data_IF_748872658762
#
_entry.id   IF_748872658762
#
_cell.length_a   1.000
_cell.length_b   1.000
_cell.length_c   1.000
_cell.angle_alpha   90.00
_cell.angle_beta   90.00
_cell.angle_gamma   90.00
#
_symmetry.space_group_name_H-M   'P 1'
#
loop_
_entity.id
_entity.type
_entity.pdbx_description
1 polymer ?
#
# COMPACT_ATOMS: atom_id res chain seq x y z
N UNK A 1 54.51 -4.39 -5.64
CA UNK A 1 52.98 -3.69 -6.15
C UNK A 1 52.05 -3.75 -7.08
N UNK A 2 51.41 -5.21 -6.16
CA UNK A 2 49.93 -5.86 -6.56
C UNK A 2 48.77 -5.29 -6.34
N UNK A 3 48.37 -4.14 -7.77
CA UNK A 3 46.89 -3.65 -7.24
C UNK A 3 45.82 -4.76 -7.04
N UNK A 4 44.90 -4.58 -5.79
CA UNK A 4 44.03 -4.88 -5.83
C UNK A 4 42.46 -4.38 -6.13
N UNK A 5 42.07 -4.55 -7.09
CA UNK A 5 41.13 -4.21 -8.23
C UNK A 5 39.79 -4.87 -7.10
N UNK A 6 38.69 -4.03 -6.69
CA UNK A 6 37.90 -4.56 -5.65
C UNK A 6 36.46 -4.28 -7.14
N UNK A 7 36.18 -5.57 -7.34
CA UNK A 7 35.31 -5.13 -8.22
C UNK A 7 34.06 -5.32 -6.98
N UNK A 8 33.03 -3.94 -6.97
CA UNK A 8 31.85 -3.91 -6.65
C UNK A 8 30.85 -4.55 -7.46
N UNK A 9 30.12 -5.60 -7.40
CA UNK A 9 29.32 -5.98 -7.95
C UNK A 9 28.47 -5.23 -6.92
N UNK A 10 27.80 -4.17 -7.50
CA UNK A 10 26.30 -3.58 -7.15
C UNK A 10 25.42 -4.63 -7.48
N UNK A 11 24.82 -5.67 -6.86
CA UNK A 11 23.70 -6.89 -6.78
C UNK A 11 22.73 -5.68 -6.34
N UNK A 12 21.80 -5.62 -7.18
CA UNK A 12 20.48 -4.85 -6.88
C UNK A 12 19.70 -5.72 -6.58
N UNK A 13 19.84 -6.10 -5.09
CA UNK A 13 18.99 -7.23 -4.51
C UNK A 13 17.61 -6.74 -4.10
N UNK A 14 16.70 -7.18 -4.73
CA UNK A 14 15.43 -6.35 -4.79
C UNK A 14 14.63 -7.32 -3.93
N UNK A 15 13.64 -6.47 -3.12
CA UNK A 15 12.41 -7.04 -2.12
C UNK A 15 11.11 -7.30 -3.02
N UNK A 16 10.78 -8.50 -3.49
CA UNK A 16 10.09 -9.14 -3.96
C UNK A 16 9.21 -8.91 -5.62
N UNK A 17 9.10 -9.56 -6.24
CA UNK A 17 9.30 -8.96 -7.48
C UNK A 17 7.72 -8.15 -7.38
N UNK A 18 8.18 -7.07 -7.68
CA UNK A 18 7.29 -6.44 -8.89
C UNK A 18 6.39 -6.75 -9.65
N UNK A 19 5.18 -7.00 -10.00
CA UNK A 19 4.37 -7.37 -10.74
C UNK A 19 4.85 -6.67 -12.72
N UNK A 20 5.77 -7.54 -12.97
CA UNK A 20 5.59 -7.41 -13.93
C UNK A 20 4.01 -7.76 -15.26
N UNK A 21 4.42 -7.83 -16.27
CA UNK A 21 3.06 -7.77 -16.98
C UNK A 21 2.62 -8.92 -17.20
N UNK A 22 3.51 -10.03 -17.36
CA UNK A 22 3.29 -11.48 -17.38
C UNK A 22 2.76 -11.79 -15.98
N UNK A 23 2.88 -11.28 -14.62
CA UNK A 23 1.84 -11.54 -13.33
C UNK A 23 0.78 -10.80 -13.62
N UNK A 24 0.51 -9.78 -14.01
CA UNK A 24 -0.82 -9.17 -14.03
C UNK A 24 -1.59 -9.67 -15.44
N UNK A 25 -1.07 -10.37 -15.88
CA UNK A 25 -1.98 -11.05 -17.12
C UNK A 25 -2.20 -12.74 -16.47
N UNK A 26 -1.35 -13.43 -15.90
CA UNK A 26 -1.51 -14.36 -15.22
C UNK A 26 -3.02 -14.48 -14.39
N UNK A 27 -3.09 -13.18 -13.52
CA UNK A 27 -3.89 -12.89 -12.40
C UNK A 27 -5.02 -12.59 -13.50
N UNK A 28 -5.21 -11.62 -14.40
CA UNK A 28 -6.57 -11.29 -14.99
C UNK A 28 -7.24 -12.37 -15.18
N UNK A 29 -6.38 -13.06 -15.97
CA UNK A 29 -7.18 -14.64 -16.82
C UNK A 29 -7.55 -15.55 -15.57
N UNK A 30 -7.03 -15.27 -14.39
CA UNK A 30 -7.33 -16.33 -13.19
C UNK A 30 -8.72 -15.76 -12.66
N UNK A 31 -8.75 -14.44 -12.51
CA UNK A 31 -9.63 -13.45 -11.75
C UNK A 31 -10.96 -13.91 -12.72
N UNK A 32 -10.72 -13.59 -14.19
CA UNK A 32 -11.88 -13.88 -14.89
C UNK A 32 -12.93 -15.00 -15.01
N UNK A 33 -11.95 -16.24 -14.46
CA UNK A 33 -12.54 -17.23 -14.49
C UNK A 33 -13.13 -17.77 -12.80
N UNK A 34 -12.69 -16.93 -11.70
CA UNK A 34 -12.97 -17.20 -10.55
C UNK A 34 -14.64 -15.55 -10.47
N UNK A 35 -14.34 -14.85 -11.13
CA UNK A 35 -15.96 -13.79 -10.73
C UNK A 35 -16.94 -14.97 -11.97
N UNK A 36 -16.78 -15.55 -12.55
CA UNK A 36 -18.21 -15.86 -13.55
C UNK A 36 -18.43 -17.18 -12.12
N UNK A 37 -17.42 -17.86 -11.86
CA UNK A 37 -17.42 -19.20 -10.77
C UNK A 37 -18.69 -18.63 -9.56
N UNK A 38 -18.23 -17.68 -9.11
CA UNK A 38 -18.69 -17.15 -7.81
C UNK A 38 -20.29 -16.27 -8.08
N UNK A 39 -20.30 -15.62 -9.44
CA UNK A 39 -21.85 -14.90 -9.54
C UNK A 39 -22.82 -15.97 -9.52
N UNK A 40 -22.48 -17.37 -9.19
CA UNK A 40 -23.41 -18.15 -9.16
C UNK A 40 -24.17 -18.70 -7.63
N UNK A 41 -23.13 -18.68 -6.54
CA UNK A 41 -23.23 -19.66 -5.42
C UNK A 41 -23.63 -18.60 -4.59
N UNK A 42 -24.10 -17.20 -4.37
CA UNK A 42 -24.22 -16.43 -3.17
C UNK A 42 -25.80 -16.72 -2.39
N UNK A 43 -25.91 -18.09 -1.69
CA UNK A 43 -26.24 -18.17 -0.71
C UNK A 43 -26.16 -17.52 0.71
N UNK A 44 -26.07 -16.23 0.86
CA UNK A 44 -25.15 -16.00 2.08
C UNK A 44 -25.65 -16.38 3.31
N UNK A 45 -25.08 -17.16 4.52
CA UNK A 45 -25.73 -17.29 5.50
C UNK A 45 -24.87 -16.58 6.17
N UNK A 46 -25.90 -15.48 7.06
CA UNK A 46 -25.32 -14.87 8.05
C UNK A 46 -24.39 -15.85 9.40
N UNK A 47 -23.15 -15.44 9.45
CA UNK A 47 -22.57 -16.16 10.39
C UNK A 47 -22.43 -14.91 11.48
N UNK A 48 -22.69 -15.44 12.64
CA UNK A 48 -22.40 -13.84 14.02
C UNK A 48 -21.45 -13.48 13.82
N UNK A 49 -21.61 -11.83 14.02
CA UNK A 49 -20.53 -11.21 14.12
C UNK A 49 -19.22 -11.49 14.86
N UNK A 50 -18.45 -11.37 14.60
CA UNK A 50 -16.95 -11.37 15.83
C UNK A 50 -16.99 -10.60 16.10
N UNK A 51 -17.28 -10.41 17.23
CA UNK A 51 -16.94 -9.14 18.10
C UNK A 51 -15.44 -9.34 18.30
N UNK A 52 -14.99 -8.31 17.49
CA UNK A 52 -13.32 -8.12 17.75
C UNK A 52 -13.13 -7.00 18.50
N UNK A 53 -12.20 -6.79 19.19
CA UNK A 53 -11.28 -6.06 20.23
C UNK A 53 -10.46 -5.11 19.50
N UNK A 54 -10.58 -3.91 18.78
CA UNK A 54 -9.59 -3.15 18.38
C UNK A 54 -8.13 -3.04 19.02
N UNK A 55 -8.41 -2.54 20.20
CA UNK A 55 -6.65 -2.90 21.03
C UNK A 55 -5.87 -4.04 20.93
N UNK A 56 -6.46 -4.86 21.32
CA UNK A 56 -6.06 -6.38 21.05
C UNK A 56 -5.77 -7.15 19.66
N UNK A 57 -6.88 -6.61 18.90
CA UNK A 57 -6.38 -6.92 17.41
C UNK A 57 -4.98 -6.16 16.98
N UNK A 58 -4.96 -4.92 17.28
CA UNK A 58 -3.73 -3.93 16.79
C UNK A 58 -2.71 -4.57 17.68
N UNK A 59 -2.50 -4.93 19.19
CA UNK A 59 -1.66 -5.93 19.87
C UNK A 59 -1.15 -6.93 18.88
N UNK A 60 -2.17 -7.84 18.91
CA UNK A 60 -1.78 -8.91 18.23
C UNK A 60 -1.57 -8.95 16.67
N UNK A 61 -1.26 -8.10 15.96
CA UNK A 61 -0.86 -8.02 14.59
C UNK A 61 0.30 -7.21 15.01
N UNK A 62 0.73 -6.34 15.73
CA UNK A 62 2.06 -5.57 15.97
C UNK A 62 2.72 -7.05 16.89
N UNK A 63 2.64 -7.79 17.26
CA UNK A 63 3.51 -9.11 18.12
C UNK A 63 3.27 -9.90 16.82
N UNK A 64 2.72 -10.49 15.50
CA UNK A 64 2.70 -11.18 14.63
C UNK A 64 3.75 -10.74 13.93
N UNK A 65 3.41 -8.98 13.32
CA UNK A 65 4.64 -8.78 12.43
C UNK A 65 6.00 -8.54 13.08
N UNK A 66 6.05 -8.45 14.57
CA UNK A 66 7.66 -8.58 15.42
C UNK A 66 8.25 -10.23 14.94
N UNK A 67 7.55 -11.21 15.44
CA UNK A 67 7.89 -12.68 14.57
C UNK A 67 8.38 -12.55 12.86
N UNK A 68 8.62 -11.67 12.29
CA UNK A 68 8.42 -11.60 10.65
C UNK A 68 9.88 -11.19 10.63
N UNK A 69 10.26 -9.98 11.75
CA UNK A 69 11.66 -9.16 11.24
C UNK A 69 12.85 -10.10 11.13
N UNK A 70 13.42 -9.63 10.22
CA UNK A 70 14.67 -10.57 9.49
C UNK A 70 15.74 -10.00 10.79
N UNK A 71 16.26 -10.80 12.09
CA UNK A 71 16.97 -10.24 13.11
C UNK A 71 18.56 -10.56 12.56
N UNK A 72 18.69 -10.99 11.62
CA UNK A 72 20.65 -11.58 10.88
C UNK A 72 21.37 -10.78 10.66
N UNK A 73 22.03 -10.16 11.78
CA UNK A 73 23.17 -8.88 11.45
C UNK A 73 23.91 -8.76 10.29
N UNK A 74 24.47 -10.12 10.13
CA UNK A 74 25.09 -10.58 8.64
C UNK A 74 24.20 -10.38 7.16
N UNK A 75 22.99 -10.20 7.75
CA UNK A 75 22.45 -9.75 6.27
C UNK A 75 22.26 -8.23 5.93
N UNK A 76 22.30 -8.37 4.29
CA UNK A 76 21.66 -6.76 3.97
C UNK A 76 20.97 -6.40 4.29
N UNK A 77 20.00 -7.83 4.29
CA UNK A 77 18.01 -7.09 4.63
C UNK A 77 17.77 -7.26 5.95
N UNK A 78 18.79 -6.83 6.90
CA UNK A 78 18.93 -7.05 7.96
C UNK A 78 17.59 -5.61 8.75
N UNK A 79 17.20 -5.82 9.24
CA UNK A 79 15.51 -5.35 10.43
C UNK A 79 14.75 -5.03 9.21
N UNK A 80 14.52 -5.87 8.16
CA UNK A 80 13.59 -5.85 7.56
C UNK A 80 12.67 -6.99 7.52
N UNK A 81 11.25 -6.82 7.16
CA UNK A 81 9.99 -7.63 7.28
C UNK A 81 9.92 -8.50 6.09
N UNK A 82 9.50 -9.73 6.25
CA UNK A 82 9.65 -11.12 5.63
C UNK A 82 8.22 -10.92 5.26
N UNK A 83 8.05 -11.21 3.47
CA UNK A 83 6.81 -10.67 2.42
C UNK A 83 5.24 -11.72 3.31
N UNK A 84 6.18 -12.97 2.59
CA UNK A 84 5.09 -13.91 3.00
C UNK A 84 5.26 -15.04 3.93
N UNK A 85 4.25 -15.53 4.46
CA UNK A 85 3.85 -16.59 5.64
C UNK A 85 4.57 -18.04 5.07
N UNK A 86 4.49 -18.09 3.57
CA UNK A 86 4.89 -19.73 2.76
C UNK A 86 5.33 -19.13 1.45
N UNK A 87 5.79 -20.32 1.01
CA UNK A 87 5.76 -19.97 -0.82
C UNK A 87 7.01 -19.64 -1.70
N UNK A 88 7.45 -19.31 -2.46
CA UNK A 88 8.53 -18.37 -3.19
C UNK A 88 8.87 -17.01 -2.86
N UNK A 89 7.66 -16.24 -1.68
CA UNK A 89 7.97 -14.98 -1.71
C UNK A 89 8.56 -15.28 0.31
N UNK A 90 8.55 -16.22 0.66
CA UNK A 90 9.16 -16.63 2.33
C UNK A 90 10.25 -16.02 2.59
N UNK A 91 11.39 -16.01 1.47
CA UNK A 91 12.44 -15.58 1.88
C UNK A 91 12.94 -14.00 1.28
N UNK A 92 12.23 -13.37 1.02
CA UNK A 92 11.73 -12.32 0.28
C UNK A 92 11.71 -11.28 1.50
N UNK A 93 12.75 -10.39 1.96
CA UNK A 93 12.40 -8.84 2.52
C UNK A 93 11.90 -7.65 1.90
N UNK A 94 10.91 -7.03 2.54
CA UNK A 94 10.03 -5.93 1.73
C UNK A 94 9.92 -4.62 2.46
N UNK A 95 10.55 -3.58 1.35
CA UNK A 95 10.10 -1.96 1.64
C UNK A 95 8.84 -1.53 2.68
N UNK A 96 7.72 -2.05 2.04
CA UNK A 96 6.42 -1.37 2.60
C UNK A 96 5.99 -1.79 3.39
N UNK A 97 6.27 -3.66 3.59
CA UNK A 97 6.15 -4.84 4.97
C UNK A 97 6.42 -3.91 5.98
N UNK A 98 8.09 -3.38 5.63
CA UNK A 98 9.13 -2.64 6.66
C UNK A 98 8.36 -1.17 7.41
N UNK A 99 7.58 -0.60 5.89
CA UNK A 99 7.44 0.75 6.57
C UNK A 99 5.74 0.22 7.44
N UNK A 100 5.00 -0.61 6.84
CA UNK A 100 3.58 -0.47 7.19
C UNK A 100 4.27 -1.25 8.64
N UNK A 101 4.75 -1.88 9.00
CA UNK A 101 5.26 -2.43 10.39
C UNK A 101 5.90 -1.13 11.74
N UNK A 102 6.70 0.16 11.20
CA UNK A 102 7.25 1.02 11.68
C UNK A 102 5.51 1.82 12.43
N UNK A 103 4.55 2.19 10.81
CA UNK A 103 3.48 2.91 11.16
C UNK A 103 2.83 1.90 12.33
N UNK A 104 2.28 0.80 12.33
CA UNK A 104 1.74 -0.02 13.67
C UNK A 104 1.99 -0.20 15.04
N UNK A 105 3.60 -0.10 14.71
CA UNK A 105 3.94 -0.17 15.85
C UNK A 105 3.93 1.16 16.87
N UNK A 106 4.10 2.59 15.37
CA UNK A 106 4.01 3.66 16.33
C UNK A 106 2.56 3.87 16.61
N UNK A 107 1.20 3.57 16.14
CA UNK A 107 -0.05 3.31 16.59
C UNK A 107 0.12 3.13 17.35
N UNK A 108 0.67 1.38 18.00
CA UNK A 108 0.69 1.23 18.99
C UNK A 108 1.48 1.42 20.09
N UNK A 109 2.16 2.47 19.80
CA UNK A 109 2.94 2.87 21.37
C UNK A 109 1.90 4.12 21.47
N UNK A 110 1.70 4.80 20.64
CA UNK A 110 0.93 6.55 20.84
C UNK A 110 -0.85 5.53 21.87
N UNK A 111 -1.18 4.15 21.42
CA UNK A 111 -2.31 3.75 21.86
C UNK A 111 -2.09 3.28 23.53
N UNK A 112 -1.46 2.36 23.80
CA UNK A 112 -0.56 2.07 25.03
C UNK A 112 0.41 2.77 25.86
N UNK A 113 0.93 3.56 25.64
CA UNK A 113 2.22 4.04 26.16
C UNK A 113 3.20 3.25 26.42
N UNK A 114 3.35 2.43 25.50
CA UNK A 114 4.23 0.98 25.68
C UNK A 114 5.29 0.96 24.34
N UNK A 115 6.68 0.74 25.17
CA UNK A 115 7.78 0.44 24.34
C UNK A 115 8.40 -0.89 23.79
N UNK A 116 7.43 -1.82 24.31
CA UNK A 116 7.31 -3.34 23.70
C UNK A 116 8.34 -3.44 21.97
N UNK A 117 7.97 -2.93 21.28
CA UNK A 117 8.37 -2.87 19.51
C UNK A 117 9.32 -2.02 19.53
N UNK A 118 9.99 -0.76 20.18
CA UNK A 118 10.78 0.22 20.22
C UNK A 118 11.88 -0.65 19.64
N UNK A 119 12.86 -1.55 19.91
CA UNK A 119 13.79 -2.36 19.27
C UNK A 119 13.40 -2.96 17.51
N UNK A 120 12.14 -3.19 17.44
CA UNK A 120 11.74 -4.17 16.61
C UNK A 120 12.04 -2.27 15.33
N UNK A 121 11.04 -1.49 15.55
CA UNK A 121 11.06 -0.22 15.03
C UNK A 121 12.47 0.21 14.40
N UNK A 122 13.56 -0.03 15.82
CA UNK A 122 14.73 0.15 15.18
C UNK A 122 15.41 -0.77 13.99
N UNK A 123 15.15 -1.76 13.92
CA UNK A 123 15.24 -2.01 13.23
C UNK A 123 14.60 -2.10 11.87
N UNK A 124 13.39 -2.05 12.08
CA UNK A 124 12.67 -1.73 10.35
C UNK A 124 13.19 -0.36 9.84
N UNK A 125 14.52 1.13 11.03
CA UNK A 125 14.59 1.95 10.72
C UNK A 125 15.93 2.11 9.77
N UNK A 126 16.22 1.05 10.45
CA UNK A 126 17.91 0.51 9.50
C UNK A 126 17.50 -0.17 8.38
N UNK A 127 16.61 -1.17 8.19
CA UNK A 127 16.90 -1.77 6.70
C UNK A 127 16.34 -0.48 5.72
N UNK A 128 15.13 0.56 6.42
CA UNK A 128 14.62 1.73 5.38
C UNK A 128 15.87 2.72 4.97
N UNK A 129 16.68 2.78 5.86
CA UNK A 129 17.68 3.52 5.22
C UNK A 129 18.44 2.80 4.45
N UNK A 130 18.96 1.53 4.19
CA UNK A 130 19.61 0.99 3.72
C UNK A 130 18.80 0.83 2.09
N UNK A 131 17.53 0.70 2.25
CA UNK A 131 16.84 0.47 1.05
C UNK A 131 15.32 2.10 0.93
N UNK A 132 15.74 2.92 0.77
CA UNK A 132 14.93 3.82 0.61
C UNK A 132 13.92 3.26 -0.53
N UNK A 133 12.36 3.95 -0.05
CA UNK A 133 11.43 3.70 -1.09
C UNK A 133 11.54 3.94 -2.26
N UNK A 134 12.15 5.82 -2.91
CA UNK A 134 12.30 5.58 -3.99
C UNK A 134 13.54 5.11 -4.84
N UNK A 135 13.87 4.21 -4.18
CA UNK A 135 15.53 3.19 -5.13
C UNK A 135 14.84 1.83 -5.07
N UNK A 136 13.38 1.25 -5.23
CA UNK A 136 12.72 0.11 -5.23
C UNK A 136 12.54 -0.34 -6.62
N UNK A 137 12.48 -1.60 -6.90
CA UNK A 137 12.21 -2.05 -8.07
C UNK A 137 11.64 -1.22 -9.02
N UNK A 138 12.29 -1.68 -10.46
CA UNK A 138 11.60 -1.03 -11.58
C UNK A 138 11.30 -1.92 -12.14
N UNK A 139 10.33 -1.96 -13.67
CA UNK A 139 10.23 -2.92 -14.72
C UNK A 139 10.11 -1.70 -16.15
N UNK A 140 10.23 -2.56 -17.15
CA UNK A 140 10.38 -2.04 -18.52
C UNK A 140 9.14 -1.07 -18.93
N UNK A 141 8.14 -1.41 -18.32
CA UNK A 141 6.45 -1.32 -18.46
C UNK A 141 6.17 -0.44 -17.56
N UNK A 142 6.69 -0.01 -16.38
CA UNK A 142 6.21 0.95 -15.05
C UNK A 142 7.42 0.32 -14.02
N UNK A 143 7.09 1.39 -13.08
CA UNK A 143 8.02 1.94 -12.14
C UNK A 143 6.98 2.32 -10.52
N UNK A 144 5.54 1.92 -10.38
CA UNK A 144 4.72 1.74 -10.00
C UNK A 144 5.18 1.51 -8.28
N UNK A 145 5.58 0.90 -8.53
CA UNK A 145 6.38 0.42 -6.60
C UNK A 145 7.06 1.07 -5.78
N UNK A 146 8.13 2.13 -6.52
CA UNK A 146 8.80 3.22 -6.10
C UNK A 146 8.24 4.45 -5.33
N UNK A 147 6.83 4.73 -6.16
CA UNK A 147 5.85 5.52 -5.84
C UNK A 147 4.88 4.95 -4.57
N UNK A 148 4.36 4.03 -5.17
CA UNK A 148 3.60 3.10 -3.91
C UNK A 148 4.69 3.31 -2.43
N UNK A 149 5.63 2.64 -2.74
CA UNK A 149 6.53 2.77 -1.26
C UNK A 149 6.89 4.14 -0.51
N UNK A 150 6.76 5.42 -1.56
CA UNK A 150 7.15 6.41 -1.56
C UNK A 150 5.86 7.66 -0.80
N UNK A 151 4.78 6.76 -1.44
CA UNK A 151 3.44 6.65 0.05
C UNK A 151 3.30 6.10 1.09
N UNK A 152 3.83 4.79 1.29
CA UNK A 152 3.74 4.48 2.98
C UNK A 152 4.99 5.27 3.33
N UNK A 153 6.21 5.52 2.80
CA UNK A 153 7.35 6.29 3.80
C UNK A 153 6.63 7.34 3.94
N UNK A 154 5.75 8.56 3.25
CA UNK A 154 5.46 9.81 3.67
C UNK A 154 4.18 9.43 4.67
N UNK A 155 3.91 8.45 5.05
CA UNK A 155 2.38 7.69 6.35
C UNK A 155 3.38 7.25 7.28
N UNK A 156 4.36 6.50 7.31
CA UNK A 156 5.39 6.45 7.94
C UNK A 156 5.90 7.10 8.63
N UNK A 157 6.66 8.54 8.28
CA UNK A 157 7.47 9.38 9.03
C UNK A 157 6.14 10.42 9.74
N UNK A 158 5.19 10.36 8.84
CA UNK A 158 4.21 11.10 9.99
C UNK A 158 3.93 10.22 10.94
N UNK A 159 3.06 9.16 11.36
CA UNK A 159 3.14 8.36 12.46
C UNK A 159 3.90 8.81 13.35
N UNK A 160 5.25 8.25 12.69
CA UNK A 160 6.50 8.12 13.73
C UNK A 160 6.91 9.39 14.30
N UNK A 161 7.15 10.48 13.41
CA UNK A 161 7.45 11.52 14.04
C UNK A 161 6.23 12.26 14.92
N UNK A 162 4.89 11.88 15.03
CA UNK A 162 3.95 12.35 16.12
C UNK A 162 3.75 11.68 17.32
N UNK A 163 4.18 9.83 17.03
CA UNK A 163 4.45 9.46 17.89
C UNK A 163 5.73 9.84 19.12
N UNK A 164 6.65 9.75 18.28
CA UNK A 164 8.29 9.92 19.23
C UNK A 164 8.47 11.33 19.29
N UNK A 165 7.98 12.50 18.78
CA UNK A 165 8.74 14.03 18.55
C UNK A 165 9.94 13.82 18.09
N UNK A 166 10.37 12.66 16.88
CA UNK A 166 11.41 12.85 16.44
C UNK A 166 11.27 13.24 14.78
N UNK A 167 12.28 14.28 14.65
CA UNK A 167 11.67 15.14 13.39
C UNK A 167 13.21 14.30 12.23
N UNK A 168 13.87 13.53 12.49
CA UNK A 168 15.10 12.51 12.28
C UNK A 168 14.32 11.91 10.76
N UNK A 169 13.77 11.80 10.38
CA UNK A 169 12.62 11.27 8.96
C UNK A 169 12.28 12.48 8.14
N UNK A 170 11.99 13.65 8.65
CA UNK A 170 11.24 14.83 7.72
C UNK A 170 12.15 14.60 6.41
N UNK A 171 13.22 14.84 6.62
CA UNK A 171 14.11 14.74 5.14
C UNK A 171 14.10 13.33 4.15
N UNK A 172 13.67 12.38 5.27
CA UNK A 172 13.60 11.34 4.04
C UNK A 172 11.73 10.99 3.34
N UNK A 173 10.70 11.67 4.24
CA UNK A 173 9.81 11.89 3.30
C UNK A 173 9.30 13.04 2.88
N UNK A 174 10.14 14.11 2.87
CA UNK A 174 10.24 14.92 1.68
C UNK A 174 10.88 14.56 0.61
N UNK A 175 11.85 13.63 0.37
CA UNK A 175 11.98 13.16 -0.77
C UNK A 175 11.01 12.32 -1.48
N UNK A 176 10.87 11.45 -0.57
CA UNK A 176 9.66 10.87 -1.23
C UNK A 176 8.10 11.48 -1.62
N UNK A 177 7.87 13.04 -1.23
CA UNK A 177 6.89 13.56 -1.22
C UNK A 177 7.09 14.16 -2.37
N UNK A 178 8.23 14.47 -2.86
CA UNK A 178 9.28 15.23 -4.05
C UNK A 178 9.01 13.57 -5.45
N UNK A 179 9.49 13.08 -4.61
CA UNK A 179 9.34 11.82 -5.72
C UNK A 179 8.45 11.65 -6.13
N UNK A 180 7.04 11.38 -5.90
CA UNK A 180 5.89 11.31 -5.93
C UNK A 180 5.51 12.41 -6.80
N UNK A 181 5.40 13.56 -6.89
CA UNK A 181 5.01 14.81 -7.81
C UNK A 181 5.85 14.72 -9.07
N UNK A 182 7.28 14.22 -8.80
CA UNK A 182 7.62 14.36 -9.98
C UNK A 182 7.74 12.85 -11.38
N UNK A 183 6.95 12.10 -10.44
CA UNK A 183 7.23 10.87 -10.94
C UNK A 183 5.56 10.11 -10.90
N UNK A 184 4.66 10.60 -11.65
CA UNK A 184 3.18 10.20 -11.87
C UNK A 184 3.50 9.23 -12.72
N UNK A 185 2.18 8.81 -12.70
CA UNK A 185 2.54 7.10 -13.27
C UNK A 185 1.17 7.76 -14.46
N UNK A 186 2.08 6.88 -16.01
CA UNK A 186 0.88 7.24 -17.06
C UNK A 186 -0.52 6.02 -17.12
N UNK A 187 -1.71 6.73 -17.53
CA UNK A 187 -2.80 6.03 -17.28
C UNK A 187 -3.46 5.79 -18.53
N UNK A 188 -2.52 5.99 -19.79
CA UNK A 188 -3.01 5.76 -21.23
C UNK A 188 -1.73 5.14 -21.77
N UNK A 189 -1.79 3.68 -21.34
CA UNK A 189 -0.21 3.22 -21.58
C UNK A 189 -0.86 1.80 -22.54
N UNK A 190 0.07 1.50 -23.21
CA UNK A 190 -0.21 0.45 -24.36
C UNK A 190 -0.20 -0.89 -23.41
N UNK A 191 -0.41 -1.04 -22.42
CA UNK A 191 -0.63 -1.95 -21.61
C UNK A 191 -2.12 -2.19 -20.32
N UNK A 192 -3.44 -2.09 -20.81
CA UNK A 192 -4.52 -1.85 -19.98
C UNK A 192 -4.94 -1.67 -18.49
N UNK A 193 -3.74 -3.21 -18.30
CA UNK A 193 -3.60 -3.40 -16.55
C UNK A 193 -2.95 -2.59 -16.01
N UNK A 194 -1.85 -2.14 -16.63
CA UNK A 194 -0.94 -0.71 -15.86
C UNK A 194 -1.99 0.29 -15.84
N UNK A 195 -2.73 0.59 -16.53
CA UNK A 195 -3.58 1.62 -16.18
C UNK A 195 -4.59 2.00 -14.93
N UNK A 196 -5.11 0.57 -14.86
CA UNK A 196 -5.89 0.13 -13.87
C UNK A 196 -4.88 0.22 -12.49
N UNK A 197 -3.56 -0.55 -12.43
CA UNK A 197 -2.43 -0.21 -11.65
C UNK A 197 -2.54 1.03 -11.42
N UNK A 198 -1.87 1.93 -12.00
CA UNK A 198 -1.45 3.18 -12.24
C UNK A 198 -2.07 4.18 -11.79
N UNK A 199 -3.68 3.76 -11.56
CA UNK A 199 -4.82 4.73 -11.54
C UNK A 199 -5.25 4.59 -9.91
N UNK A 200 -5.31 3.25 -8.93
CA UNK A 200 -4.89 3.22 -7.80
C UNK A 200 -3.74 3.13 -7.02
N UNK A 201 -2.59 3.43 -7.68
CA UNK A 201 -1.28 4.04 -6.94
C UNK A 201 -1.23 5.23 -6.81
N UNK A 202 -1.45 6.27 -8.11
CA UNK A 202 -1.40 7.89 -8.48
C UNK A 202 -2.44 8.20 -6.97
N UNK A 203 -4.20 7.34 -7.08
CA UNK A 203 -5.22 7.79 -6.43
C UNK A 203 -4.20 7.52 -4.84
N UNK A 204 -4.21 6.57 -4.02
CA UNK A 204 -3.38 6.21 -2.77
C UNK A 204 -2.09 7.00 -2.80
N UNK A 205 -0.83 7.41 -3.58
CA UNK A 205 -0.41 8.89 -3.09
C UNK A 205 -0.69 10.19 -3.23
N UNK A 206 -2.23 9.85 -3.74
CA UNK A 206 -2.50 11.63 -3.87
C UNK A 206 -3.13 11.76 -2.30
N UNK A 207 -3.75 10.35 -1.40
CA UNK A 207 -4.11 10.92 -0.24
C UNK A 207 -3.26 10.39 1.09
N UNK A 208 -1.96 9.64 0.56
CA UNK A 208 -1.04 9.82 1.02
C UNK A 208 -0.28 11.23 1.19
N UNK A 209 -0.01 12.08 -0.13
CA UNK A 209 0.55 13.30 0.11
C UNK A 209 -0.28 14.26 0.67
N UNK A 210 -1.65 14.30 0.56
CA UNK A 210 -2.26 14.93 1.19
C UNK A 210 -2.11 14.83 2.80
N UNK A 211 -2.28 13.95 3.20
CA UNK A 211 -2.02 14.22 4.73
C UNK A 211 -0.70 13.96 5.17
N UNK A 212 0.08 13.64 4.34
CA UNK A 212 1.59 14.11 4.55
C UNK A 212 1.60 15.88 4.51
N UNK A 213 1.12 16.28 3.71
CA UNK A 213 1.27 17.91 3.81
C UNK A 213 -0.13 18.85 4.48
N UNK A 214 -0.55 18.25 5.18
CA UNK A 214 -1.39 18.59 6.16
C UNK A 214 -0.57 18.76 7.45
N UNK A 215 0.51 17.28 7.30
CA UNK A 215 0.96 16.92 8.82
C UNK A 215 2.43 18.18 8.84
N UNK A 216 2.67 18.52 7.60
CA UNK A 216 3.83 19.10 7.32
C UNK A 216 3.41 20.85 7.13
N UNK A 217 1.72 21.37 7.48
CA UNK A 217 1.67 22.59 7.19
C UNK A 217 2.10 23.17 5.74
N UNK A 218 2.14 22.44 4.39
CA UNK A 218 2.72 22.18 3.25
C UNK A 218 1.43 22.27 2.52
N UNK A 219 0.67 23.55 2.05
CA UNK A 219 0.05 23.88 0.71
C UNK A 219 0.09 23.65 -0.66
N UNK A 220 1.32 23.51 -1.16
CA UNK A 220 2.00 22.79 -2.08
C UNK A 220 1.59 21.38 -2.27
N UNK A 221 2.00 20.71 -1.37
CA UNK A 221 1.59 19.03 -1.34
C UNK A 221 0.70 18.97 -0.87
N UNK A 222 -0.50 19.89 -0.54
CA UNK A 222 -2.26 19.43 -0.34
C UNK A 222 -2.73 20.01 -2.25
N UNK A 223 -2.30 21.16 -2.64
CA UNK A 223 -2.31 21.33 -3.98
C UNK A 223 -2.26 20.34 -4.99
N UNK A 224 -0.82 19.41 -4.66
CA UNK A 224 -0.32 18.73 -6.07
C UNK A 224 -1.18 17.36 -5.45
N UNK A 225 -1.25 17.12 -4.55
CA UNK A 225 -2.16 15.75 -4.19
C UNK A 225 -3.52 15.36 -4.88
N UNK A 226 -4.54 17.15 -4.86
CA UNK A 226 -5.84 17.23 -5.25
C UNK A 226 -4.97 16.73 -7.08
N UNK A 227 -4.41 17.35 -7.76
CA UNK A 227 -4.10 17.40 -8.78
C UNK A 227 -4.14 16.18 -9.34
N UNK A 228 -3.53 15.30 -8.47
CA UNK A 228 -3.24 14.21 -8.63
C UNK A 228 -4.40 13.12 -8.89
N UNK A 229 -5.07 13.50 -7.68
CA UNK A 229 -6.46 12.48 -7.53
C UNK A 229 -7.22 12.51 -8.31
N UNK A 230 -7.43 13.76 -9.18
CA UNK A 230 -7.96 14.74 -10.33
C UNK A 230 -7.90 13.90 -11.37
N UNK A 231 -6.74 13.30 -11.87
CA UNK A 231 -6.05 12.27 -12.70
C UNK A 231 -6.70 10.76 -12.88
N UNK A 232 -6.53 10.43 -11.27
CA UNK A 232 -7.25 9.06 -11.03
C UNK A 232 -8.81 9.06 -11.51
N UNK A 233 -9.60 10.03 -10.91
CA UNK A 233 -10.84 10.12 -10.44
C UNK A 233 -11.38 10.13 -12.31
N UNK A 234 -10.73 11.04 -12.93
CA UNK A 234 -11.23 11.27 -14.41
C UNK A 234 -11.38 10.07 -15.04
N UNK A 235 -10.05 9.32 -15.01
CA UNK A 235 -10.04 7.70 -15.49
C UNK A 235 -10.74 7.06 -15.14
N UNK A 236 -11.24 6.95 -13.77
CA UNK A 236 -11.77 5.94 -13.41
C UNK A 236 -13.35 6.13 -13.60
N UNK A 237 -13.69 7.05 -14.01
CA UNK A 237 -14.87 7.46 -14.05
C UNK A 237 -15.17 7.08 -15.74
N UNK A 238 -14.19 7.47 -16.05
CA UNK A 238 -14.30 6.95 -17.96
C UNK A 238 -14.38 5.71 -17.92
N UNK A 239 -13.83 4.83 -16.87
CA UNK A 239 -13.24 3.23 -17.03
C UNK A 239 -14.09 2.65 -15.55
N UNK A 240 -15.36 2.84 -15.31
CA UNK A 240 -16.13 2.83 -14.25
C UNK A 240 -15.92 0.93 -14.11
N UNK A 241 -16.44 0.20 -15.07
CA UNK A 241 -16.89 -1.51 -14.64
C UNK A 241 -14.90 -1.95 -14.53
N UNK A 242 -13.93 -0.93 -14.87
CA UNK A 242 -12.59 -1.60 -14.41
C UNK A 242 -11.64 -1.08 -13.18
N UNK A 243 -12.18 0.58 -13.09
CA UNK A 243 -11.46 0.85 -11.71
C UNK A 243 -12.29 0.44 -10.49
N UNK A 244 -14.00 0.08 -10.68
CA UNK A 244 -14.43 0.56 -9.47
C UNK A 244 -14.98 -1.42 -9.13
N UNK A 245 -14.75 -2.23 -10.29
CA UNK A 245 -15.34 -3.98 -10.23
C UNK A 245 -14.23 -4.70 -10.44
N UNK A 246 -12.97 -4.12 -10.59
CA UNK A 246 -11.62 -4.99 -10.85
C UNK A 246 -10.44 -4.68 -9.68
N UNK A 247 -10.32 -6.02 -8.94
CA UNK A 247 -8.67 -5.62 -8.00
C UNK A 247 -7.67 -5.81 -9.05
N UNK A 248 -6.26 -5.64 -9.15
CA UNK A 248 -5.05 -5.76 -9.57
C UNK A 248 -3.84 -5.88 -8.61
N UNK A 249 -3.12 -6.44 -8.72
CA UNK A 249 -1.85 -6.71 -7.75
C UNK A 249 -2.50 -6.90 -6.06
N UNK A 250 -1.85 -5.58 -5.44
CA UNK A 250 -2.57 -5.64 -4.15
C UNK A 250 -3.83 -4.77 -3.69
N UNK A 251 -4.38 -4.46 -4.40
CA UNK A 251 -4.82 -3.23 -4.60
C UNK A 251 -6.68 -3.65 -5.09
N UNK A 252 -7.62 -2.42 -4.79
CA UNK A 252 -8.70 -3.21 -4.79
C UNK A 252 -9.43 -1.27 -5.24
N UNK A 253 -10.53 -0.83 -5.74
CA UNK A 253 -11.10 -0.05 -5.53
C UNK A 253 -11.15 0.97 -4.07
N UNK A 254 -11.59 0.32 -3.14
CA UNK A 254 -11.03 0.49 -1.83
C UNK A 254 -9.67 1.53 -1.93
N UNK A 255 -8.67 1.18 -2.29
CA UNK A 255 -7.47 1.79 -2.36
C UNK A 255 -7.81 3.23 -3.44
N UNK A 256 -8.63 3.24 -4.66
CA UNK A 256 -9.34 4.53 -5.42
C UNK A 256 -10.21 5.58 -4.00
N UNK A 257 -10.73 4.90 -3.61
CA UNK A 257 -11.70 5.37 -2.84
C UNK A 257 -11.02 6.03 -1.86
N UNK A 258 -10.12 5.07 -0.77
CA UNK A 258 -9.65 6.25 0.51
C UNK A 258 -8.72 7.31 -0.24
N UNK A 259 -7.86 7.33 -1.31
CA UNK A 259 -7.18 7.83 -1.55
C UNK A 259 -7.90 9.26 -2.24
N UNK A 260 -8.99 9.03 -2.90
CA UNK A 260 -9.77 10.38 -3.36
C UNK A 260 -10.80 11.04 -2.12
N UNK A 261 -11.06 10.42 -1.52
CA UNK A 261 -11.84 10.99 0.08
C UNK A 261 -9.99 12.01 0.53
N UNK A 262 -9.14 11.08 0.85
CA UNK A 262 -8.43 11.92 1.88
C UNK A 262 -7.33 12.79 1.12
N UNK A 263 -7.72 13.39 -0.17
CA UNK A 263 -7.13 14.47 -1.68
C UNK A 263 -8.28 15.06 -1.79
N UNK A 264 -9.09 14.73 -3.00
CA UNK A 264 -10.15 15.42 -3.71
C UNK A 264 -11.26 15.74 -2.71
N UNK A 265 -12.02 14.67 -2.48
CA UNK A 265 -13.49 15.24 -1.65
C UNK A 265 -13.10 15.99 -0.05
N UNK A 266 -11.81 15.90 0.36
CA UNK A 266 -11.35 16.85 1.06
C UNK A 266 -11.72 18.40 1.10
N UNK A 267 -11.40 18.10 -0.55
CA UNK A 267 -12.11 19.93 -0.50
C UNK A 267 -12.89 20.42 -1.61
N UNK A 268 -13.64 18.66 -2.14
CA UNK A 268 -15.67 18.85 -2.71
C UNK A 268 -15.84 18.25 -1.96
N UNK A 269 -16.55 18.27 -0.74
CA UNK A 269 -17.09 17.55 -0.12
C UNK A 269 -18.64 17.32 -1.11
N UNK A 270 -19.29 18.47 -1.61
CA UNK A 270 -20.27 18.75 -2.22
C UNK A 270 -20.68 17.77 -2.94
N UNK A 271 -19.27 16.58 -4.01
CA UNK A 271 -19.94 16.17 -4.53
C UNK A 271 -19.99 14.33 -4.34
N UNK A 272 -19.32 14.47 -3.14
CA UNK A 272 -19.50 13.16 -2.32
C UNK A 272 -20.68 12.45 -2.79
N UNK A 273 -21.70 12.54 -2.04
CA UNK A 273 -22.72 11.98 -2.20
C UNK A 273 -23.43 11.18 -3.79
N UNK A 274 -23.04 12.21 -5.11
CA UNK A 274 -23.46 12.24 -6.06
C UNK A 274 -22.67 11.24 -6.56
N UNK A 275 -21.14 11.11 -6.46
CA UNK A 275 -20.14 10.03 -6.55
C UNK A 275 -20.27 8.90 -5.97
N UNK A 276 -20.67 8.84 -4.77
CA UNK A 276 -20.60 7.34 -4.38
C UNK A 276 -21.74 6.99 -4.74
N UNK A 277 -23.32 7.36 -4.49
CA UNK A 277 -24.26 6.62 -5.40
C UNK A 277 -24.08 6.77 -7.26
N UNK A 278 -23.53 7.13 -7.71
CA UNK A 278 -23.14 6.89 -9.12
C UNK A 278 -21.54 5.59 -9.33
N UNK A 279 -20.64 6.23 -8.25
CA UNK A 279 -19.33 5.29 -8.79
C UNK A 279 -19.18 3.52 -8.00
N UNK A 280 -19.31 4.54 -6.46
CA UNK A 280 -18.85 3.15 -5.09
C UNK A 280 -20.33 1.99 -5.04
N UNK A 281 -21.45 2.82 -5.04
CA UNK A 281 -22.25 2.06 -4.40
C UNK A 281 -22.59 0.69 -5.47
N UNK A 282 -22.49 0.70 -6.83
CA UNK A 282 -23.09 -0.07 -7.93
C UNK A 282 -21.92 -1.70 -8.31
N UNK A 283 -20.86 -0.71 -7.86
CA UNK A 283 -19.20 -1.35 -7.51
C UNK A 283 -18.62 -2.06 -6.65
N UNK A 284 -18.57 -1.50 -5.93
CA UNK A 284 -17.83 -1.39 -4.35
C UNK A 284 -18.97 -2.56 -3.49
N UNK A 285 -18.39 -3.88 -3.39
CA UNK A 285 -18.97 -4.85 -2.58
C UNK A 285 -19.26 -4.22 -1.02
N UNK A 286 -20.31 -4.67 -0.65
CA UNK A 286 -21.28 -3.79 0.65
C UNK A 286 -20.39 -5.02 1.93
N UNK A 287 -20.32 -6.41 1.19
CA UNK A 287 -19.42 -7.41 2.01
C UNK A 287 -18.63 -8.24 1.57
N UNK A 288 -17.60 -8.45 1.53
CA UNK A 288 -16.66 -9.78 0.81
C UNK A 288 -17.14 -11.00 2.09
N UNK A 289 -17.29 -12.05 1.31
CA UNK A 289 -17.86 -12.86 2.12
C UNK A 289 -16.93 -13.75 2.63
N UNK A 290 -16.86 -14.11 4.31
CA UNK A 290 -16.05 -14.93 4.52
C UNK A 290 -15.60 -16.16 3.74
N UNK A 291 -14.29 -16.88 3.76
CA UNK A 291 -14.06 -17.88 3.16
C UNK A 291 -15.11 -19.07 2.89
N UNK A 292 -15.24 -19.95 2.32
CA UNK A 292 -15.98 -20.80 2.60
C UNK A 292 -14.82 -22.29 3.12
N UNK A 293 -13.87 -21.83 2.58
CA UNK A 293 -12.67 -22.75 2.48
C UNK A 293 -11.28 -21.92 2.47
N UNK A 294 -10.44 -22.26 3.14
CA UNK A 294 -8.73 -21.25 3.22
C UNK A 294 -8.76 -21.51 1.46
N UNK A 295 -8.38 -20.09 1.11
CA UNK A 295 -8.12 -19.85 -0.46
C UNK A 295 -6.44 -19.27 -0.30
N UNK A 296 -5.54 -19.78 -0.45
CA UNK A 296 -4.72 -19.19 0.02
C UNK A 296 -4.44 -17.78 -1.69
N UNK A 297 -5.49 -17.76 -2.19
CA UNK A 297 -4.93 -16.60 -3.18
C UNK A 297 -6.13 -15.30 -2.76
N UNK A 298 -7.28 -15.55 -1.96
CA UNK A 298 -8.22 -14.84 -1.51
C UNK A 298 -7.65 -14.30 -0.04
N UNK A 299 -7.06 -15.24 0.54
CA UNK A 299 -6.31 -14.25 2.01
C UNK A 299 -5.01 -13.91 2.19
N UNK A 300 -4.41 -14.53 0.68
CA UNK A 300 -3.14 -13.41 0.43
C UNK A 300 -3.09 -12.42 0.23
N UNK A 301 -4.45 -11.89 0.00
CA UNK A 301 -4.62 -10.52 -0.84
C UNK A 301 -4.97 -9.55 -0.08
N UNK A 302 -4.27 -8.46 -0.18
CA UNK A 302 -4.57 -7.27 0.78
C UNK A 302 -5.86 -6.37 -0.35
N UNK A 303 -6.44 -6.60 -1.14
CA UNK A 303 -7.44 -5.90 -2.15
C UNK A 303 -8.44 -5.97 -0.53
N UNK A 304 -9.20 -6.48 0.15
CA UNK A 304 -10.10 -6.92 1.55
C UNK A 304 -9.72 -5.86 2.04
N UNK A 305 -8.25 -5.30 2.57
CA UNK A 305 -8.21 -4.39 3.58
C UNK A 305 -7.93 -2.81 3.20
N UNK A 306 -8.08 -2.94 1.37
CA UNK A 306 -8.16 -1.69 0.90
C UNK A 306 -9.86 -1.68 0.84
N UNK A 307 -10.45 -2.40 0.75
CA UNK A 307 -11.82 -2.55 0.63
C UNK A 307 -12.20 -1.99 1.72
N UNK A 308 -11.94 -2.09 3.42
CA UNK A 308 -12.12 -1.93 4.69
C UNK A 308 -11.70 -0.38 4.82
N UNK A 309 -10.45 -0.16 4.35
CA UNK A 309 -10.03 1.39 4.23
C UNK A 309 -10.50 2.12 3.37
N UNK A 310 -11.44 2.18 1.98
CA UNK A 310 -12.16 2.71 1.52
C UNK A 310 -13.35 2.94 2.62
N UNK A 311 -14.17 1.98 2.94
CA UNK A 311 -15.52 2.22 3.47
C UNK A 311 -15.19 3.12 4.64
N UNK A 312 -13.78 2.69 5.78
CA UNK A 312 -13.80 3.64 6.56
C UNK A 312 -13.83 4.96 6.25
N UNK A 313 -13.29 5.19 5.01
CA UNK A 313 -13.20 6.74 4.52
C UNK A 313 -14.17 7.34 3.81
N UNK A 314 -15.46 6.98 3.88
CA UNK A 314 -16.57 7.21 3.56
C UNK A 314 -17.49 7.69 5.09
#
# INVERSE_FOLDING_TARGET
MKYFVIFFLISFVFATPYWNLEKMENFADSYSLYKDANLKSLSVRYTSFIRTSYPVDLANACEFVADWQLTDSDSVDYGGIIEAETGELRDVIQTDNTQESVIIWSIFRNFFNSDIFDSNLTLSLIYINNFPAYNEEIDEYSFYYPVWNSGLAMLMTKYYTQTYGDSSLLGYGDSCARFVIDSLLPLDTAYPLYNLLHCFVNSFVAGCLAEYGQFRENDYYIDRAESIAVRSKDWAEMHADTAYGMPIWAMSSGTLVWGLIKSYFFHHPDELDDWIAEFVAPYVPDYAPPPDEFDSYIWDNSWNIWFANGYRAL
#
